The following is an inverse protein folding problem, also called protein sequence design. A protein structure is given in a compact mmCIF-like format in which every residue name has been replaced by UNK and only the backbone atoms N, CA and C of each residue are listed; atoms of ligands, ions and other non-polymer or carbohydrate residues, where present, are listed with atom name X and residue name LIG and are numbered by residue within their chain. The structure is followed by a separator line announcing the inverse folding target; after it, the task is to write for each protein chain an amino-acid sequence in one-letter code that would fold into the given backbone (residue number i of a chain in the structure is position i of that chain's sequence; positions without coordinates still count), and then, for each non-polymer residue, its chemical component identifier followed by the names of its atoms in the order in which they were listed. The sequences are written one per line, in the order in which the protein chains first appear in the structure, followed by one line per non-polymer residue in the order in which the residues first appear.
data_IF_221821832368
#
_entry.id   IF_221821832368
#
_cell.length_a   1.000
_cell.length_b   1.000
_cell.length_c   1.000
_cell.angle_alpha   90.00
_cell.angle_beta   90.00
_cell.angle_gamma   90.00
#
_symmetry.space_group_name_H-M   'P 1'
#
loop_
_entity.id
_entity.type
_entity.pdbx_description
1 polymer ?
#
# COMPACT_ATOMS: atom_id res chain seq x y z
N UNK A 1 4.41 -10.39 -42.03
CA UNK A 1 6.02 -10.44 -42.26
C UNK A 1 6.55 -11.88 -41.94
N UNK A 2 7.08 -12.21 -43.76
CA UNK A 2 7.63 -13.59 -43.23
C UNK A 2 8.29 -13.68 -43.06
N UNK A 3 9.00 -14.74 -41.88
CA UNK A 3 10.41 -15.07 -41.42
C UNK A 3 11.33 -15.25 -42.61
N UNK A 4 13.15 -14.79 -42.60
CA UNK A 4 13.85 -15.45 -43.14
C UNK A 4 13.99 -16.75 -43.18
N UNK A 5 13.12 -17.50 -41.81
CA UNK A 5 13.49 -19.00 -41.61
C UNK A 5 12.05 -20.09 -42.35
N UNK A 6 11.32 -19.36 -42.35
CA UNK A 6 10.51 -19.76 -43.86
C UNK A 6 11.26 -20.16 -44.95
N UNK A 7 12.10 -19.53 -45.49
CA UNK A 7 12.96 -19.88 -46.39
C UNK A 7 13.82 -21.39 -46.47
N UNK A 8 13.55 -21.94 -45.54
CA UNK A 8 14.29 -23.26 -45.41
C UNK A 8 13.29 -24.44 -44.85
N UNK A 9 11.81 -24.32 -45.68
CA UNK A 9 11.28 -25.04 -45.96
C UNK A 9 12.28 -26.48 -46.49
N UNK A 10 12.82 -26.96 -46.25
CA UNK A 10 14.12 -28.44 -46.06
C UNK A 10 13.07 -29.23 -47.15
N UNK A 11 11.83 -29.30 -47.37
CA UNK A 11 10.75 -30.58 -47.67
C UNK A 11 11.30 -30.70 -49.64
N UNK A 12 12.22 -29.59 -50.35
CA UNK A 12 11.62 -29.90 -51.40
C UNK A 12 13.51 -30.25 -52.20
N UNK A 13 14.50 -30.25 -51.02
CA UNK A 13 15.67 -30.60 -51.55
C UNK A 13 16.50 -31.57 -50.79
N UNK A 14 15.38 -32.77 -50.78
CA UNK A 14 16.45 -34.41 -50.50
C UNK A 14 16.89 -34.43 -52.12
N UNK A 15 18.57 -34.39 -52.21
CA UNK A 15 18.93 -35.76 -52.67
C UNK A 15 19.10 -36.84 -52.77
N UNK A 16 17.59 -37.38 -53.14
CA UNK A 16 17.93 -38.90 -53.12
C UNK A 16 19.16 -39.07 -53.92
N UNK A 17 19.61 -40.32 -53.39
CA UNK A 17 20.66 -41.12 -53.99
C UNK A 17 20.55 -41.59 -54.86
N UNK A 18 21.36 -41.41 -56.40
CA UNK A 18 21.43 -41.97 -57.84
C UNK A 18 22.65 -42.92 -57.69
N UNK A 19 22.35 -44.38 -57.91
CA UNK A 19 23.20 -44.80 -58.31
C UNK A 19 24.61 -45.09 -59.65
N UNK A 20 25.73 -44.84 -59.29
CA UNK A 20 26.57 -44.61 -60.21
C UNK A 20 26.83 -46.11 -60.62
N UNK A 21 26.60 -46.01 -61.96
CA UNK A 21 27.01 -46.80 -63.00
C UNK A 21 27.92 -46.76 -63.83
N UNK A 22 29.32 -47.32 -63.27
CA UNK A 22 30.24 -47.08 -64.11
C UNK A 22 31.30 -48.91 -64.01
N UNK A 23 31.92 -48.85 -65.24
CA UNK A 23 32.59 -50.42 -65.43
C UNK A 23 33.69 -50.64 -64.35
N UNK A 24 33.85 -51.97 -64.12
CA UNK A 24 34.72 -52.18 -62.46
C UNK A 24 36.52 -51.69 -62.93
N UNK A 25 36.77 -51.13 -62.60
CA UNK A 25 38.30 -51.42 -62.91
C UNK A 25 39.52 -52.05 -61.95
N UNK A 26 40.38 -52.86 -62.55
CA UNK A 26 41.59 -53.77 -61.62
C UNK A 26 41.91 -52.76 -60.74
N UNK A 27 41.99 -52.53 -59.57
CA UNK A 27 42.83 -51.99 -58.44
C UNK A 27 41.78 -50.77 -57.76
N UNK A 28 41.07 -50.76 -58.14
CA UNK A 28 40.15 -49.77 -57.08
C UNK A 28 38.81 -49.96 -56.56
N UNK A 29 38.11 -49.14 -55.84
CA UNK A 29 36.71 -49.43 -55.50
C UNK A 29 35.85 -49.77 -56.44
N UNK A 30 34.69 -50.51 -56.45
CA UNK A 30 33.88 -51.30 -57.60
C UNK A 30 32.47 -49.88 -57.35
N UNK A 31 31.99 -50.14 -58.67
CA UNK A 31 30.56 -49.02 -58.65
C UNK A 31 29.68 -49.15 -57.31
N UNK A 32 29.57 -50.45 -57.40
CA UNK A 32 28.78 -51.34 -55.88
C UNK A 32 29.66 -50.69 -54.58
N UNK A 33 30.32 -50.90 -54.55
CA UNK A 33 31.24 -50.89 -53.10
C UNK A 33 31.08 -49.22 -53.13
N UNK A 34 31.22 -48.48 -54.27
CA UNK A 34 30.75 -46.44 -53.77
C UNK A 34 29.37 -46.52 -53.73
N UNK A 35 28.32 -46.93 -54.39
CA UNK A 35 27.11 -47.36 -54.01
C UNK A 35 26.86 -47.28 -52.88
N UNK A 36 26.92 -48.59 -51.93
CA UNK A 36 27.08 -48.80 -50.94
C UNK A 36 27.22 -48.33 -49.40
N UNK A 37 28.37 -47.47 -50.00
CA UNK A 37 28.79 -46.16 -49.15
C UNK A 37 28.22 -45.13 -49.20
N UNK A 38 27.62 -44.54 -49.98
CA UNK A 38 27.16 -43.57 -50.23
C UNK A 38 25.57 -43.69 -49.60
N UNK A 39 25.06 -45.19 -50.17
CA UNK A 39 23.64 -45.34 -48.92
C UNK A 39 23.96 -45.41 -47.69
N UNK A 40 24.91 -45.73 -47.32
CA UNK A 40 25.19 -45.56 -46.26
C UNK A 40 25.20 -44.41 -45.07
N UNK A 41 26.09 -42.95 -46.41
CA UNK A 41 25.75 -41.62 -45.63
C UNK A 41 24.64 -41.17 -45.47
N UNK A 42 23.70 -41.43 -46.60
CA UNK A 42 22.50 -41.11 -46.72
C UNK A 42 21.67 -41.57 -45.32
N UNK A 43 21.82 -42.52 -45.16
CA UNK A 43 20.82 -43.22 -44.08
C UNK A 43 21.58 -42.68 -42.30
N UNK A 44 22.63 -42.53 -42.14
CA UNK A 44 23.61 -41.44 -41.15
C UNK A 44 23.27 -40.29 -41.36
N UNK A 45 22.91 -39.28 -42.41
CA UNK A 45 22.65 -38.35 -42.29
C UNK A 45 21.00 -37.96 -41.92
N UNK A 46 20.07 -39.01 -42.44
CA UNK A 46 18.64 -38.61 -42.51
C UNK A 46 18.54 -39.34 -40.79
N UNK A 47 19.32 -39.85 -40.31
CA UNK A 47 19.34 -40.18 -38.99
C UNK A 47 19.52 -39.25 -37.86
N UNK A 48 20.64 -38.60 -37.77
CA UNK A 48 20.90 -36.84 -37.64
C UNK A 48 20.10 -35.90 -37.93
N UNK A 49 19.40 -35.63 -39.09
CA UNK A 49 18.45 -34.83 -39.47
C UNK A 49 17.04 -35.27 -38.77
N UNK A 50 16.48 -36.30 -38.86
CA UNK A 50 15.47 -36.92 -37.67
C UNK A 50 16.07 -36.30 -36.30
N UNK A 51 17.25 -36.60 -35.56
CA UNK A 51 17.49 -36.23 -34.36
C UNK A 51 17.46 -34.78 -33.64
N UNK A 52 17.84 -33.83 -35.39
CA UNK A 52 17.83 -32.62 -35.13
C UNK A 52 16.75 -32.07 -35.13
N UNK A 53 15.70 -32.34 -36.22
CA UNK A 53 14.55 -31.98 -35.94
C UNK A 53 13.27 -32.37 -34.58
N UNK A 54 13.71 -33.55 -34.07
CA UNK A 54 13.20 -34.04 -32.96
C UNK A 54 13.86 -32.90 -31.50
N UNK A 55 15.18 -32.32 -31.93
CA UNK A 55 15.23 -31.79 -30.60
C UNK A 55 14.94 -30.37 -30.95
N UNK A 56 14.14 -30.17 -32.10
CA UNK A 56 13.85 -28.43 -32.42
C UNK A 56 12.47 -28.65 -31.79
N UNK A 57 11.72 -29.91 -31.95
CA UNK A 57 10.38 -29.91 -31.68
C UNK A 57 9.99 -29.47 -30.23
N UNK A 58 11.12 -30.67 -29.65
CA UNK A 58 10.92 -30.44 -28.18
C UNK A 58 11.51 -28.51 -27.61
N UNK A 59 12.86 -28.45 -28.35
CA UNK A 59 13.27 -27.26 -27.45
C UNK A 59 11.39 -25.94 -27.73
N UNK A 60 10.89 -26.17 -28.94
CA UNK A 60 10.20 -25.45 -29.33
C UNK A 60 8.58 -25.47 -28.27
N UNK A 61 8.56 -26.40 -27.95
CA UNK A 61 7.56 -26.71 -26.74
C UNK A 61 7.92 -26.15 -25.65
N UNK A 62 9.35 -26.70 -25.01
CA UNK A 62 9.74 -26.14 -23.19
C UNK A 62 9.78 -24.29 -23.27
N UNK A 63 9.97 -23.47 -25.09
CA UNK A 63 10.03 -22.06 -25.33
C UNK A 63 8.84 -21.62 -25.23
N UNK A 64 7.58 -23.16 -25.49
CA UNK A 64 6.47 -22.41 -25.97
C UNK A 64 5.75 -22.11 -24.03
N UNK A 65 6.26 -23.28 -23.30
CA UNK A 65 5.77 -23.52 -22.35
C UNK A 65 6.39 -22.17 -20.93
N UNK A 66 7.73 -22.04 -21.09
CA UNK A 66 8.51 -20.81 -20.83
C UNK A 66 7.69 -19.50 -21.21
N UNK A 67 7.44 -19.50 -21.91
CA UNK A 67 6.54 -18.22 -22.17
C UNK A 67 5.41 -17.82 -21.70
N UNK A 68 4.81 -19.27 -21.77
CA UNK A 68 3.36 -19.12 -20.88
C UNK A 68 3.69 -18.89 -19.78
N UNK A 69 4.64 -19.53 -18.33
CA UNK A 69 5.01 -19.13 -17.66
C UNK A 69 5.75 -17.65 -17.01
N UNK A 70 6.00 -17.18 -18.34
CA UNK A 70 6.33 -15.52 -18.26
C UNK A 70 5.27 -14.72 -18.26
N UNK A 71 4.59 -15.29 -19.25
CA UNK A 71 3.09 -14.12 -19.31
C UNK A 71 2.08 -14.49 -17.70
N UNK A 72 2.17 -15.56 -17.04
CA UNK A 72 1.17 -16.01 -16.03
C UNK A 72 2.24 -15.06 -14.77
N UNK A 73 3.06 -15.49 -14.77
CA UNK A 73 3.80 -14.28 -13.64
C UNK A 73 4.01 -12.89 -13.98
N UNK A 74 3.99 -12.37 -15.23
CA UNK A 74 3.71 -11.04 -15.37
C UNK A 74 2.22 -10.55 -15.08
N UNK A 75 1.48 -11.62 -15.49
CA UNK A 75 0.02 -10.97 -14.86
C UNK A 75 -0.16 -11.15 -13.26
N UNK A 76 0.64 -12.00 -12.70
CA UNK A 76 0.01 -12.00 -11.15
C UNK A 76 1.35 -10.83 -10.36
N UNK A 77 2.36 -10.35 -11.12
CA UNK A 77 2.97 -9.20 -11.17
C UNK A 77 1.96 -7.93 -10.98
N UNK A 78 1.44 -7.37 -11.82
CA UNK A 78 0.66 -6.63 -12.57
C UNK A 78 -0.67 -6.77 -11.53
N UNK A 79 -1.41 -7.62 -11.02
CA UNK A 79 -2.04 -8.05 -9.86
C UNK A 79 -1.54 -7.40 -8.75
N UNK A 80 -0.63 -7.84 -8.16
CA UNK A 80 -0.30 -7.60 -6.80
C UNK A 80 0.58 -6.23 -7.02
N UNK A 81 0.70 -5.52 -7.79
CA UNK A 81 1.45 -4.01 -8.01
C UNK A 81 -0.22 -3.16 -7.66
N UNK A 82 -1.79 -3.28 -8.49
CA UNK A 82 -2.37 -3.23 -8.22
C UNK A 82 -2.87 -3.00 -6.66
N UNK A 83 -3.46 -4.16 -6.18
CA UNK A 83 -3.32 -4.34 -5.07
C UNK A 83 -2.53 -3.74 -4.02
N UNK A 84 -1.73 -3.51 -4.27
CA UNK A 84 -0.68 -2.69 -3.19
C UNK A 84 -0.77 -0.88 -3.66
N UNK A 85 -0.96 -0.86 -4.19
CA UNK A 85 -1.14 0.89 -5.00
C UNK A 85 -2.71 0.71 -4.34
N UNK A 86 -3.27 -0.52 -4.16
CA UNK A 86 -5.20 0.43 -3.75
C UNK A 86 -4.69 0.00 -2.06
N UNK A 87 -4.01 -0.79 -1.79
CA UNK A 87 -4.27 -0.53 -0.30
C UNK A 87 -3.38 0.37 0.20
N UNK A 88 -2.51 1.29 -0.52
CA UNK A 88 -1.12 1.96 -0.13
C UNK A 88 -2.14 3.56 0.00
N UNK A 89 -3.24 3.91 -1.33
CA UNK A 89 -4.11 4.78 -1.31
C UNK A 89 -5.07 4.73 -0.15
N UNK A 90 -5.96 3.51 -0.44
CA UNK A 90 -7.10 3.78 1.00
C UNK A 90 -6.03 3.72 2.62
N UNK A 91 -4.71 3.47 2.84
CA UNK A 91 -3.82 3.95 3.83
C UNK A 91 -3.62 5.27 3.78
N UNK A 92 -3.77 5.96 3.03
CA UNK A 92 -3.31 7.13 2.52
C UNK A 92 -4.60 8.23 3.28
N UNK A 93 -5.39 7.91 2.73
CA UNK A 93 -6.83 8.36 2.68
C UNK A 93 -7.08 8.01 4.06
N UNK A 94 -6.81 7.31 5.23
CA UNK A 94 -7.04 6.45 6.53
C UNK A 94 -6.67 7.61 7.27
N UNK A 95 -5.48 8.45 7.07
CA UNK A 95 -4.27 8.54 7.64
C UNK A 95 -4.61 10.24 7.32
N UNK A 96 -5.45 10.60 6.35
CA UNK A 96 -5.41 11.89 5.87
C UNK A 96 -7.25 12.55 6.52
N UNK A 97 -7.65 11.34 7.03
CA UNK A 97 -9.10 11.17 7.36
C UNK A 97 -8.33 11.62 9.19
N UNK A 98 -8.01 10.63 9.99
CA UNK A 98 -7.16 10.87 11.19
C UNK A 98 -6.69 11.89 11.51
N UNK A 99 -5.52 12.77 10.55
CA UNK A 99 -4.86 14.08 10.46
C UNK A 99 -6.30 15.49 10.94
N UNK A 100 -7.16 15.24 10.08
CA UNK A 100 -8.41 16.40 9.87
C UNK A 100 -9.24 15.90 11.84
N UNK A 101 -9.66 14.62 12.00
CA UNK A 101 -9.90 14.46 13.08
C UNK A 101 -9.29 14.74 14.13
N UNK A 102 -7.75 14.91 14.28
CA UNK A 102 -6.68 15.21 15.34
C UNK A 102 -6.70 16.72 15.29
N UNK A 103 -6.83 17.70 13.91
CA UNK A 103 -6.87 19.09 13.91
C UNK A 103 -8.28 19.15 14.73
N UNK A 104 -9.55 18.74 14.29
CA UNK A 104 -10.35 19.32 14.88
C UNK A 104 -10.38 19.12 16.52
N UNK A 105 -9.87 17.85 17.16
CA UNK A 105 -10.07 17.69 18.55
C UNK A 105 -8.93 18.74 19.23
N UNK A 106 -7.75 18.94 18.40
CA UNK A 106 -7.02 20.19 18.88
C UNK A 106 -7.79 21.26 18.81
N UNK A 107 -7.99 21.43 17.89
CA UNK A 107 -9.10 22.98 17.94
C UNK A 107 -9.88 22.93 19.21
N UNK A 108 -10.88 22.02 19.68
CA UNK A 108 -11.95 22.14 20.36
C UNK A 108 -10.98 21.98 21.89
N UNK A 109 -9.79 21.10 21.95
CA UNK A 109 -8.98 21.29 23.14
C UNK A 109 -9.05 22.82 23.83
N UNK A 110 -8.17 23.58 22.86
CA UNK A 110 -7.63 24.60 22.59
C UNK A 110 -8.48 25.71 22.68
N UNK A 111 -10.21 25.50 22.34
CA UNK A 111 -10.98 26.45 22.57
C UNK A 111 -11.63 26.03 24.08
N UNK A 112 -11.40 25.21 24.71
CA UNK A 112 -11.61 24.42 26.34
C UNK A 112 -11.35 24.98 26.61
N UNK A 113 -9.32 25.07 26.52
CA UNK A 113 -8.75 25.94 27.47
C UNK A 113 -9.11 26.99 27.44
N UNK A 114 -8.96 28.00 26.37
CA UNK A 114 -9.05 29.40 26.94
C UNK A 114 -10.87 29.71 27.60
N UNK A 115 -11.90 29.16 27.18
CA UNK A 115 -13.16 29.15 27.56
C UNK A 115 -13.07 28.42 29.28
N UNK A 116 -11.88 27.97 29.58
CA UNK A 116 -11.75 27.64 31.21
C UNK A 116 -11.16 29.05 32.00
N UNK A 117 -9.95 29.35 31.15
CA UNK A 117 -9.29 30.21 31.71
C UNK A 117 -10.30 31.65 31.97
N UNK A 118 -10.83 32.01 30.97
CA UNK A 118 -12.16 32.94 30.82
C UNK A 118 -12.94 32.89 32.69
N UNK A 119 -13.59 31.23 32.53
CA UNK A 119 -14.51 31.23 33.58
C UNK A 119 -13.66 31.32 34.99
N UNK A 120 -12.10 30.96 34.97
CA UNK A 120 -11.56 31.38 36.33
C UNK A 120 -11.31 33.00 36.37
N UNK A 121 -11.13 33.39 35.63
CA UNK A 121 -10.76 35.15 35.66
C UNK A 121 -12.15 35.44 35.90
N UNK A 122 -13.18 35.30 35.34
CA UNK A 122 -14.26 35.53 35.47
C UNK A 122 -14.81 35.20 37.22
N UNK A 123 -14.32 34.00 38.11
CA UNK A 123 -14.67 33.27 39.16
C UNK A 123 -14.14 34.33 40.20
N UNK A 124 -12.91 35.10 39.32
CA UNK A 124 -11.76 35.51 40.40
C UNK A 124 -12.59 36.76 41.05
N UNK A 125 -12.78 37.65 39.41
CA UNK A 125 -13.38 38.63 39.66
C UNK A 125 -14.80 38.58 40.41
N UNK A 126 -16.06 37.62 40.21
CA UNK A 126 -16.73 37.66 41.14
C UNK A 126 -16.59 37.67 42.50
N UNK A 127 -15.29 36.60 42.93
CA UNK A 127 -15.36 36.42 44.51
C UNK A 127 -14.37 37.90 44.74
N UNK A 128 -13.83 38.69 44.18
CA UNK A 128 -13.19 39.70 44.70
C UNK A 128 -14.18 40.69 44.79
N UNK A 129 -15.70 40.69 44.13
CA UNK A 129 -16.03 41.82 44.44
C UNK A 129 -17.34 41.41 45.30
N UNK A 130 -17.54 40.04 45.71
CA UNK A 130 -18.27 39.76 46.98
C UNK A 130 -17.26 39.80 47.92
N UNK A 131 -15.99 39.51 47.44
CA UNK A 131 -15.03 40.07 48.89
C UNK A 131 -15.27 41.45 49.66
N UNK A 132 -15.22 42.38 48.58
CA UNK A 132 -15.53 43.76 48.94
C UNK A 132 -16.73 44.28 49.36
N UNK A 133 -18.06 43.75 48.62
CA UNK A 133 -19.39 44.03 49.45
C UNK A 133 -19.46 43.32 50.94
N UNK A 134 -19.11 42.19 51.08
CA UNK A 134 -18.91 41.89 52.31
C UNK A 134 -17.94 42.57 53.36
N UNK A 135 -16.89 43.28 52.75
CA UNK A 135 -16.21 44.08 54.18
C UNK A 135 -16.90 45.48 53.96
N UNK A 136 -17.55 46.17 52.92
CA UNK A 136 -18.36 46.88 52.98
C UNK A 136 -19.61 46.46 54.25
N UNK A 137 -20.01 45.83 54.40
CA UNK A 137 -21.28 45.14 54.94
C UNK A 137 -20.71 45.10 56.58
N UNK A 138 -19.69 44.42 56.72
CA UNK A 138 -18.53 44.15 58.42
C UNK A 138 -18.49 45.72 58.48
N UNK A 139 -17.80 46.56 57.53
CA UNK A 139 -17.62 48.07 58.06
C UNK A 139 -18.91 48.49 58.68
N UNK A 140 -19.61 48.87 57.57
CA UNK A 140 -21.69 49.13 57.97
C UNK A 140 -22.24 48.48 59.48
N UNK A 141 -21.67 47.38 59.50
CA UNK A 141 -22.39 46.73 61.04
C UNK A 141 -21.22 47.29 62.42
N UNK A 142 -20.33 47.24 61.91
CA UNK A 142 -19.61 48.06 62.97
C UNK A 142 -19.87 49.63 63.37
N UNK A 143 -20.11 50.22 62.10
CA UNK A 143 -20.48 51.57 62.55
C UNK A 143 -21.84 51.74 63.02
N UNK A 144 -22.84 50.63 62.82
CA UNK A 144 -23.92 50.55 63.55
C UNK A 144 -23.64 50.06 64.77
N UNK A 145 -22.78 49.46 64.74
CA UNK A 145 -23.01 49.01 66.74
C UNK A 145 -22.13 50.24 67.36
N UNK A 146 -21.05 50.84 66.93
CA UNK A 146 -21.08 51.89 67.47
C UNK A 146 -21.50 53.17 67.59
N UNK A 147 -22.33 53.21 66.90
CA UNK A 147 -23.52 54.35 66.73
C UNK A 147 -24.24 54.47 68.08
N UNK A 148 -24.56 55.34 68.94
CA UNK A 148 -25.15 55.78 69.96
C UNK A 148 -26.72 56.14 69.94
N UNK A 149 -27.16 55.85 68.17
CA UNK A 149 -28.21 55.79 68.24
C UNK A 149 -28.88 54.77 68.42
N UNK A 150 -30.20 54.60 69.06
CA UNK A 150 -31.25 53.52 69.49
C UNK A 150 -31.80 52.97 68.37
N UNK A 151 -32.11 54.00 67.26
CA UNK A 151 -32.72 53.29 66.12
C UNK A 151 -32.32 52.40 65.21
N UNK A 152 -30.51 52.75 65.54
CA UNK A 152 -30.01 52.30 64.23
C UNK A 152 -29.27 50.52 65.22
N UNK A 153 -29.32 50.60 66.53
CA UNK A 153 -28.81 49.59 67.22
C UNK A 153 -29.68 48.62 67.16
N UNK A 154 -31.40 48.82 67.31
CA UNK A 154 -32.59 48.23 67.45
C UNK A 154 -32.88 47.11 66.74
N UNK A 155 -32.00 47.26 65.26
CA UNK A 155 -32.41 45.93 64.78
C UNK A 155 -31.26 44.75 64.83
N UNK A 156 -30.05 45.11 65.41
CA UNK A 156 -29.18 44.07 65.54
C UNK A 156 -29.60 43.65 66.54
N UNK A 157 -29.73 43.77 68.13
CA UNK A 157 -30.46 43.54 68.89
C UNK A 157 -31.65 42.19 68.46
N UNK A 158 -32.47 42.51 67.81
CA UNK A 158 -33.23 41.30 67.27
C UNK A 158 -32.51 40.11 66.39
N UNK A 159 -31.36 40.41 65.82
CA UNK A 159 -30.54 39.65 65.13
C UNK A 159 -29.92 38.62 65.86
N UNK A 160 -29.24 39.55 66.66
CA UNK A 160 -28.72 38.97 68.18
C UNK A 160 -29.88 38.14 69.26
N UNK A 161 -30.70 38.31 69.55
CA UNK A 161 -31.74 37.91 70.03
C UNK A 161 -32.63 36.44 69.28
N UNK A 162 -32.48 36.19 68.31
CA UNK A 162 -33.06 35.12 67.54
C UNK A 162 -32.20 34.05 67.80
N UNK A 163 -30.89 33.97 68.26
CA UNK A 163 -30.18 32.45 68.40
C UNK A 163 -30.80 31.22 69.36
N UNK A 164 -31.64 31.29 69.52
CA UNK A 164 -31.88 31.05 70.93
C UNK A 164 -33.64 30.01 70.57
N UNK A 165 -33.91 29.93 69.76
CA UNK A 165 -35.26 29.07 69.19
C UNK A 165 -35.50 28.91 68.14
N UNK A 166 -35.00 27.58 68.24
CA UNK A 166 -35.75 26.42 67.42
C UNK A 166 -36.92 25.84 68.16
#
# INVERSE_FOLDING_TARGET
MASKLDRYLVAERRPAYRPVVAVDKDGGYSAEDVNRLLLDAEHIFEAQLRKVEGQMRALRETLATRENELATLANLADQRGSAAEAELTARALRLDGQAGEIAKLDAALKAGAEALAQQKDNNAREAQQQAQQIAELEQTLSDMRSSRSWRLTRPLRRLAGGKGRE
#
